data_IF_955657240720
#
_entry.id   IF_955657240720
#
_cell.length_a   1.000
_cell.length_b   1.000
_cell.length_c   1.000
_cell.angle_alpha   90.00
_cell.angle_beta   90.00
_cell.angle_gamma   90.00
#
_symmetry.space_group_name_H-M   'P 1'
#
loop_
_entity.id
_entity.type
_entity.pdbx_description
1 polymer ?
#
# COMPACT_ATOMS: atom_id res chain seq x y z
N UNK A 1 37.82 45.89 24.93
CA UNK A 1 38.02 44.71 23.51
C UNK A 1 36.90 43.79 23.99
N UNK A 2 36.24 44.33 23.19
CA UNK A 2 34.35 43.90 22.91
C UNK A 2 34.62 42.14 21.81
N UNK A 3 34.39 41.20 21.95
CA UNK A 3 34.22 39.95 21.74
C UNK A 3 32.80 39.97 21.44
N UNK A 4 32.76 39.90 20.04
CA UNK A 4 31.60 40.29 18.76
C UNK A 4 31.64 38.47 18.63
N UNK A 5 30.43 37.81 19.56
CA UNK A 5 29.85 36.65 19.00
C UNK A 5 28.76 36.96 17.81
N UNK A 6 29.52 35.91 17.38
CA UNK A 6 29.01 35.87 15.74
C UNK A 6 27.61 35.03 16.37
N UNK A 7 26.84 35.04 15.63
CA UNK A 7 25.15 34.30 15.65
C UNK A 7 24.79 33.51 14.56
N UNK A 8 25.48 32.73 14.45
CA UNK A 8 25.39 31.61 12.85
C UNK A 8 23.81 31.50 12.93
N UNK A 9 22.95 32.16 12.13
CA UNK A 9 21.68 31.71 11.77
C UNK A 9 22.03 30.62 11.01
N UNK A 10 21.66 29.48 11.35
CA UNK A 10 20.85 28.20 10.54
C UNK A 10 20.17 28.45 10.18
N UNK A 11 19.95 28.55 8.85
CA UNK A 11 18.50 28.70 8.03
C UNK A 11 18.26 27.12 8.40
N UNK A 12 16.91 26.91 8.93
CA UNK A 12 16.03 26.07 8.95
C UNK A 12 15.33 25.12 8.01
N UNK A 13 15.36 25.58 6.67
CA UNK A 13 14.79 25.76 5.50
C UNK A 13 15.72 24.21 4.50
N UNK A 14 17.07 23.76 5.37
CA UNK A 14 17.66 22.78 4.61
C UNK A 14 17.46 22.01 5.41
N UNK A 15 17.03 22.13 6.77
CA UNK A 15 16.40 20.94 7.62
C UNK A 15 15.30 20.20 7.62
N UNK A 16 14.31 21.20 7.11
CA UNK A 16 13.13 21.03 6.68
C UNK A 16 13.01 19.85 5.43
N UNK A 17 13.91 20.35 4.61
CA UNK A 17 13.75 19.87 3.41
C UNK A 17 14.42 18.08 3.62
N UNK A 18 15.55 17.95 4.99
CA UNK A 18 15.78 16.72 5.05
C UNK A 18 14.68 16.06 5.63
N UNK A 19 14.15 16.60 6.73
CA UNK A 19 13.12 16.08 7.38
C UNK A 19 12.21 15.32 6.21
N UNK A 20 11.87 16.49 5.55
CA UNK A 20 10.38 16.07 4.43
C UNK A 20 10.95 14.86 3.40
N UNK A 21 12.14 14.67 3.21
CA UNK A 21 12.75 13.85 2.06
C UNK A 21 12.64 12.49 2.55
N UNK A 22 12.94 12.34 4.43
CA UNK A 22 13.02 11.22 5.08
C UNK A 22 11.80 10.69 5.26
N UNK A 23 10.59 12.05 5.63
CA UNK A 23 9.70 11.49 5.45
C UNK A 23 8.79 10.99 4.03
N UNK A 24 9.06 11.21 2.99
CA UNK A 24 8.75 10.93 1.62
C UNK A 24 9.33 9.79 0.96
N UNK A 25 10.89 9.27 1.87
CA UNK A 25 11.58 8.22 1.35
C UNK A 25 10.35 7.05 1.75
N UNK A 26 9.14 7.15 2.78
CA UNK A 26 8.14 6.54 2.62
C UNK A 26 8.85 5.14 3.85
N UNK A 27 8.19 5.00 5.14
CA UNK A 27 8.16 4.34 5.67
C UNK A 27 8.09 2.58 5.39
N UNK A 28 8.36 1.99 4.94
CA UNK A 28 8.24 0.59 4.56
C UNK A 28 6.99 -0.05 5.54
N UNK A 29 5.86 -0.31 5.48
CA UNK A 29 4.60 -0.88 6.44
C UNK A 29 3.96 -2.00 5.59
N UNK A 30 3.53 -2.86 6.45
CA UNK A 30 2.54 -3.73 6.12
C UNK A 30 1.25 -2.89 5.64
N UNK A 31 0.64 -3.55 4.15
CA UNK A 31 -0.56 -2.68 3.18
C UNK A 31 -1.76 -3.50 3.25
N UNK A 32 -2.70 -4.32 4.02
CA UNK A 32 -3.30 -4.62 3.24
C UNK A 32 -4.81 -4.47 2.25
N UNK A 33 -4.52 -5.50 1.38
CA UNK A 33 -5.25 -5.00 -0.10
C UNK A 33 -6.38 -5.98 0.08
N UNK A 34 -8.12 -5.88 -0.14
CA UNK A 34 -8.51 -6.62 -0.79
C UNK A 34 -9.22 -6.23 -2.03
N UNK A 35 -9.04 -7.10 -2.57
CA UNK A 35 -9.58 -7.02 -4.23
C UNK A 35 -10.99 -7.98 -4.43
N UNK A 36 -11.84 -7.31 -5.46
CA UNK A 36 -12.93 -7.99 -5.59
C UNK A 36 -13.59 -8.21 -6.99
N UNK A 37 -13.63 -9.01 -7.15
CA UNK A 37 -13.68 -9.47 -8.76
C UNK A 37 -15.01 -9.94 -9.25
N UNK A 38 -15.65 -9.29 -10.13
CA UNK A 38 -16.68 -9.79 -10.77
C UNK A 38 -17.52 -11.65 -11.07
N UNK A 39 -18.25 -11.74 -10.55
CA UNK A 39 -19.05 -13.37 -10.89
C UNK A 39 -18.75 -14.09 -11.63
N UNK A 40 -18.26 -13.79 -13.20
CA UNK A 40 -17.44 -13.94 -13.96
C UNK A 40 -16.47 -14.36 -13.94
N UNK A 41 -15.63 -13.92 -13.19
CA UNK A 41 -13.93 -14.34 -12.97
C UNK A 41 -14.14 -15.40 -12.49
N UNK A 42 -13.10 -16.32 -13.20
CA UNK A 42 -13.11 -17.88 -12.08
C UNK A 42 -11.95 -17.63 -11.05
N UNK A 43 -12.01 -18.54 -10.16
CA UNK A 43 -11.38 -18.40 -9.06
C UNK A 43 -9.76 -18.20 -9.40
N UNK A 44 -9.51 -19.60 -9.97
CA UNK A 44 -8.24 -19.70 -10.84
C UNK A 44 -7.59 -18.54 -11.56
N UNK A 45 -8.46 -17.54 -11.96
CA UNK A 45 -7.89 -16.33 -13.19
C UNK A 45 -7.58 -15.49 -11.69
N UNK A 46 -8.12 -15.64 -10.80
CA UNK A 46 -7.83 -14.13 -10.25
C UNK A 46 -6.61 -14.51 -9.11
N UNK A 47 -6.50 -16.02 -8.89
CA UNK A 47 -5.21 -15.59 -7.84
C UNK A 47 -3.71 -15.87 -8.95
N UNK A 48 -4.21 -16.69 -10.18
CA UNK A 48 -2.79 -16.34 -10.70
C UNK A 48 -2.55 -14.84 -10.71
N UNK A 49 -3.39 -14.08 -11.36
CA UNK A 49 -3.42 -12.43 -11.02
C UNK A 49 -2.65 -12.20 -10.00
N UNK A 50 -2.80 -12.61 -8.91
CA UNK A 50 -2.56 -12.49 -7.53
C UNK A 50 -1.13 -12.62 -7.16
N UNK A 51 -1.04 -14.39 -7.60
CA UNK A 51 0.11 -14.80 -7.31
C UNK A 51 1.49 -14.03 -7.85
N UNK A 52 1.53 -13.49 -8.78
CA UNK A 52 1.71 -12.52 -9.75
C UNK A 52 2.94 -11.44 -8.74
N UNK A 53 1.89 -10.85 -8.10
CA UNK A 53 2.10 -9.76 -7.24
C UNK A 53 3.21 -10.09 -6.42
N UNK A 54 4.14 -9.65 -5.84
CA UNK A 54 5.25 -9.52 -4.89
C UNK A 54 4.29 -8.95 -3.44
N UNK A 55 4.38 -10.17 -2.21
CA UNK A 55 3.82 -10.10 -1.48
C UNK A 55 4.35 -11.00 -0.47
N UNK A 56 3.75 -10.88 0.90
CA UNK A 56 4.14 -11.77 2.09
C UNK A 56 3.08 -12.86 2.17
N UNK A 57 1.28 -12.51 2.17
CA UNK A 57 0.67 -12.92 2.03
C UNK A 57 -0.59 -13.24 0.95
N UNK A 58 -1.16 -14.05 0.28
CA UNK A 58 -2.20 -14.09 -0.57
C UNK A 58 -3.26 -15.13 -0.50
N UNK A 59 -4.44 -15.21 -0.90
CA UNK A 59 -5.56 -15.90 -0.13
C UNK A 59 -6.91 -15.21 -1.37
N UNK A 60 -7.30 -15.92 -2.20
CA UNK A 60 -9.13 -15.76 -2.98
C UNK A 60 -9.79 -16.84 -2.54
N UNK A 61 -11.16 -16.11 -1.99
CA UNK A 61 -11.75 -16.99 -1.86
C UNK A 61 -13.78 -16.74 -2.26
N UNK A 62 -14.08 -17.35 -2.66
CA UNK A 62 -15.64 -17.49 -3.49
C UNK A 62 -16.28 -16.56 -2.36
N UNK A 63 -16.85 -14.82 -2.03
CA UNK A 63 -17.57 -14.51 -1.08
C UNK A 63 -18.56 -13.76 -1.84
N UNK A 64 -19.51 -13.91 -0.85
CA UNK A 64 -20.99 -12.44 -0.78
C UNK A 64 -20.28 -11.24 -0.72
N UNK A 65 -20.55 -10.89 -1.93
CA UNK A 65 -20.73 -9.06 -1.73
C UNK A 65 -22.01 -8.61 -2.22
N UNK A 66 -22.51 -7.59 -1.80
CA UNK A 66 -23.88 -7.16 -2.79
C UNK A 66 -24.46 -8.28 -2.87
N UNK A 67 -24.90 -9.14 -2.30
CA UNK A 67 -25.87 -10.17 -2.80
C UNK A 67 -25.61 -11.31 -3.88
N UNK A 68 -24.27 -10.83 -4.15
CA UNK A 68 -24.05 -11.71 -5.49
C UNK A 68 -22.81 -12.68 -5.22
N UNK A 69 -22.56 -13.84 -6.02
CA UNK A 69 -21.32 -14.43 -5.38
C UNK A 69 -20.36 -14.21 -6.22
N UNK A 70 -19.13 -13.44 -5.53
CA UNK A 70 -18.45 -12.81 -6.03
C UNK A 70 -16.65 -13.61 -5.62
N UNK A 71 -15.83 -13.08 -6.18
CA UNK A 71 -14.30 -13.85 -6.09
C UNK A 71 -13.69 -12.80 -5.04
N UNK A 72 -13.29 -12.87 -4.08
CA UNK A 72 -12.75 -11.88 -3.41
C UNK A 72 -11.21 -12.62 -3.00
N UNK A 73 -9.94 -11.63 -3.17
CA UNK A 73 -8.98 -11.75 -3.04
C UNK A 73 -8.12 -11.05 -1.81
N UNK A 74 -7.66 -11.44 -0.84
CA UNK A 74 -6.82 -10.45 0.21
C UNK A 74 -5.15 -10.72 -0.63
N UNK A 75 -4.29 -9.73 -0.46
CA UNK A 75 -3.12 -9.86 -0.55
C UNK A 75 -2.22 -8.92 0.74
N UNK A 76 -1.51 -9.03 1.27
CA UNK A 76 -0.95 -8.58 2.23
C UNK A 76 0.36 -8.23 1.26
N UNK A 77 1.05 -7.23 1.86
CA UNK A 77 2.34 -5.99 1.23
C UNK A 77 3.19 -5.75 2.02
N UNK A 78 4.56 -5.76 2.06
CA UNK A 78 6.02 -4.71 2.79
C UNK A 78 5.91 -3.88 1.43
N UNK A 79 5.71 -2.55 1.26
CA UNK A 79 6.06 -1.65 0.81
C UNK A 79 6.00 -0.42 1.30
N UNK A 80 6.18 0.51 0.50
CA UNK A 80 5.93 2.37 0.87
C UNK A 80 4.35 2.76 0.56
N UNK A 81 3.82 3.54 1.10
CA UNK A 81 2.59 4.40 0.60
C UNK A 81 2.48 4.49 -0.73
N UNK A 82 3.30 5.24 -1.63
CA UNK A 82 3.06 5.27 -3.20
C UNK A 82 3.21 3.78 -4.18
N UNK A 83 3.86 3.08 -3.68
CA UNK A 83 3.68 1.31 -4.06
C UNK A 83 2.42 0.55 -4.01
N UNK A 84 2.28 1.05 -2.65
CA UNK A 84 0.66 0.41 -2.13
C UNK A 84 -0.31 1.08 -2.92
N UNK A 85 -0.64 2.65 -3.33
CA UNK A 85 -1.36 2.90 -4.08
C UNK A 85 -1.21 2.55 -5.64
N UNK A 86 -0.07 2.47 -6.14
CA UNK A 86 -0.27 2.20 -7.38
C UNK A 86 -0.66 0.86 -7.43
N UNK A 87 -0.02 -0.03 -6.56
CA UNK A 87 -0.73 -1.47 -6.66
C UNK A 87 -2.35 -1.60 -6.88
N UNK A 88 -2.90 -0.71 -6.12
CA UNK A 88 -4.17 -0.19 -5.74
C UNK A 88 -5.20 0.20 -7.12
N UNK A 89 -4.45 1.22 -7.69
CA UNK A 89 -4.75 1.83 -9.27
C UNK A 89 -4.51 0.59 -10.16
N UNK A 90 -3.54 0.14 -10.18
CA UNK A 90 -3.34 -1.00 -11.55
C UNK A 90 -4.59 -2.18 -10.84
N UNK A 91 -5.15 -2.81 -10.03
CA UNK A 91 -6.43 -3.46 -9.85
C UNK A 91 -8.04 -2.87 -9.82
N UNK A 92 -7.86 -1.75 -9.69
CA UNK A 92 -9.18 -1.28 -10.11
C UNK A 92 -8.90 -0.64 -11.89
N UNK A 93 -8.02 -0.83 -12.44
CA UNK A 93 -7.83 -0.92 -13.84
C UNK A 93 -8.36 -2.21 -14.78
N UNK A 94 -7.88 -3.22 -13.79
CA UNK A 94 -7.94 -4.42 -14.32
C UNK A 94 -8.99 -4.57 -14.56
N UNK A 95 -9.52 -5.63 -15.84
CA UNK A 95 -10.52 -6.21 -15.80
C UNK A 95 -11.34 -6.76 -14.83
N UNK A 96 -12.73 -6.72 -14.77
CA UNK A 96 -13.74 -8.07 -14.02
C UNK A 96 -13.04 -7.20 -12.59
N UNK A 97 -12.59 -6.39 -12.32
CA UNK A 97 -12.20 -5.88 -11.26
C UNK A 97 -13.64 -5.16 -10.79
N UNK A 98 -14.30 -5.20 -9.76
CA UNK A 98 -15.36 -4.04 -9.23
C UNK A 98 -14.36 -3.04 -8.27
N UNK A 99 -13.72 -3.76 -7.39
CA UNK A 99 -13.13 -3.21 -6.31
C UNK A 99 -11.79 -3.35 -5.60
N UNK A 100 -10.84 -2.19 -5.66
CA UNK A 100 -9.58 -2.82 -4.54
C UNK A 100 -9.69 -1.75 -3.37
N UNK A 101 -9.55 -2.33 -2.07
CA UNK A 101 -8.96 -1.11 -0.91
C UNK A 101 -8.49 -1.51 -0.28
N UNK A 102 -7.77 0.11 0.70
CA UNK A 102 -7.10 -0.79 1.86
C UNK A 102 -8.16 -1.01 2.98
N UNK A 103 -7.57 -2.14 3.15
CA UNK A 103 -8.28 -2.72 4.70
C UNK A 103 -7.81 -2.14 5.74
N UNK A 104 -6.15 -1.84 5.85
CA UNK A 104 -5.73 -1.22 7.25
C UNK A 104 -4.02 -1.07 6.92
N UNK A 105 -3.58 -0.51 8.21
CA UNK A 105 -2.26 -0.31 8.18
C UNK A 105 -1.95 -1.72 9.03
N UNK A 106 -1.57 -2.47 8.24
CA UNK A 106 -1.01 -3.28 9.66
C UNK A 106 0.68 -3.25 10.12
N UNK A 107 0.73 -2.35 10.84
CA UNK A 107 1.69 -1.95 11.33
C UNK A 107 2.08 -3.01 12.74
N UNK A 108 1.51 -3.80 12.82
CA UNK A 108 1.39 -4.76 14.36
C UNK A 108 2.14 -5.94 13.90
N UNK A 109 1.17 -6.38 12.07
CA UNK A 109 1.95 -7.42 12.06
C UNK A 109 3.33 -8.17 11.47
N UNK A 110 3.50 -7.13 11.05
CA UNK A 110 5.18 -7.33 9.72
C UNK A 110 6.36 -6.65 10.90
N UNK A 111 6.19 -6.63 12.55
CA UNK A 111 6.96 -6.12 13.47
C UNK A 111 7.98 -7.53 14.03
N UNK A 112 6.61 -9.03 14.07
CA UNK A 112 7.64 -9.73 14.43
C UNK A 112 8.49 -10.48 13.49
#
# INVERSE_FOLDING_TARGET
MSTSKKKILISLTPLLLILFWWFFQGYIRGYEINVWYQNNVMLLEAEDEISSIKGESKSCEKGKAFHTENVMCYLKVKTNAVSAQMLINKFKNTEGVMRADFLGDLIKEFND
#
